data_IF_999876195511
#
_entry.id   IF_999876195511
#
_cell.length_a   1.000
_cell.length_b   1.000
_cell.length_c   1.000
_cell.angle_alpha   90.00
_cell.angle_beta   90.00
_cell.angle_gamma   90.00
#
_symmetry.space_group_name_H-M   'P 1'
#
loop_
_entity.id
_entity.type
_entity.pdbx_description
1 polymer ?
#
# COMPACT_ATOMS: atom_id res chain seq x y z
N UNK A 1 29.63 -0.20 30.82
CA UNK A 1 28.03 -0.51 31.39
C UNK A 1 27.19 -0.10 30.49
N UNK A 2 26.47 -1.46 29.66
CA UNK A 2 25.52 -1.62 28.52
C UNK A 2 24.40 -1.17 29.30
N UNK A 3 22.89 -0.42 29.43
CA UNK A 3 21.78 -0.52 29.47
C UNK A 3 20.62 -0.38 28.24
N UNK A 4 19.62 -1.53 28.27
CA UNK A 4 19.03 -1.91 27.45
C UNK A 4 18.11 -0.70 27.25
N UNK A 5 17.45 -0.17 26.14
CA UNK A 5 16.50 0.73 25.67
C UNK A 5 14.87 0.33 26.54
N UNK A 6 14.87 -0.99 26.45
CA UNK A 6 13.86 -1.12 27.43
C UNK A 6 13.90 -1.18 28.59
N UNK A 7 15.27 -1.08 29.71
CA UNK A 7 15.15 -0.56 31.27
C UNK A 7 15.04 1.15 31.40
N UNK A 8 15.70 1.35 30.30
CA UNK A 8 15.44 2.77 30.06
C UNK A 8 14.04 3.22 30.32
N UNK A 9 13.20 2.59 29.38
CA UNK A 9 11.83 3.00 29.56
C UNK A 9 11.24 2.53 30.39
N UNK A 10 11.11 1.43 31.01
CA UNK A 10 11.04 1.09 32.28
C UNK A 10 11.09 2.02 33.63
N UNK A 11 12.34 2.19 33.14
CA UNK A 11 12.86 3.64 34.47
C UNK A 11 12.13 4.97 34.41
N UNK A 12 11.44 5.75 32.81
CA UNK A 12 11.31 6.61 32.80
C UNK A 12 9.35 6.21 33.22
N UNK A 13 8.83 5.24 32.63
CA UNK A 13 7.57 4.83 32.72
C UNK A 13 7.20 4.63 34.46
N UNK A 14 7.59 3.74 35.20
CA UNK A 14 7.29 2.95 36.12
C UNK A 14 7.54 3.46 37.64
N UNK A 15 8.97 4.33 37.63
CA UNK A 15 9.80 5.27 38.36
C UNK A 15 9.42 6.63 38.41
N UNK A 16 8.44 6.92 39.21
CA UNK A 16 8.36 8.40 38.97
C UNK A 16 7.36 8.83 39.47
N UNK A 17 6.48 8.90 40.89
CA UNK A 17 5.27 10.04 40.99
C UNK A 17 5.83 11.35 41.37
N UNK A 18 5.41 12.55 40.64
CA UNK A 18 5.50 13.71 40.76
C UNK A 18 6.11 14.55 38.81
N UNK A 19 6.09 15.71 39.22
CA UNK A 19 6.96 16.76 38.15
C UNK A 19 7.94 16.36 37.36
N UNK A 20 8.90 15.40 37.77
CA UNK A 20 10.18 15.15 36.93
C UNK A 20 9.55 14.19 35.73
N UNK A 21 8.86 13.08 36.17
CA UNK A 21 8.13 12.37 35.39
C UNK A 21 7.94 12.82 34.41
N UNK A 22 6.76 14.26 34.43
CA UNK A 22 5.93 14.91 32.87
C UNK A 22 7.18 15.50 32.19
N UNK A 23 7.88 16.24 32.78
CA UNK A 23 9.14 16.80 32.27
C UNK A 23 10.18 15.65 31.58
N UNK A 24 10.44 14.68 31.84
CA UNK A 24 11.40 13.37 31.26
C UNK A 24 10.24 12.80 30.23
N UNK A 25 9.18 12.82 29.97
CA UNK A 25 7.75 11.69 29.39
C UNK A 25 8.12 13.02 28.07
N UNK A 26 7.79 14.26 28.41
CA UNK A 26 7.81 15.31 27.09
C UNK A 26 9.24 15.40 26.69
N UNK A 27 10.69 14.62 26.54
CA UNK A 27 11.78 14.81 26.29
C UNK A 27 11.63 13.75 25.34
N UNK A 28 10.59 12.62 25.03
CA UNK A 28 10.39 11.54 24.21
C UNK A 28 10.09 11.67 22.97
N UNK A 29 10.32 11.51 22.02
CA UNK A 29 9.82 11.57 20.88
C UNK A 29 8.07 11.67 20.27
N UNK A 30 7.75 11.07 21.08
CA UNK A 30 6.24 11.01 21.44
C UNK A 30 5.71 11.14 22.23
N UNK A 31 5.92 12.11 23.16
CA UNK A 31 5.58 13.01 24.39
C UNK A 31 4.18 12.03 25.33
N UNK A 32 4.42 11.15 25.02
CA UNK A 32 3.11 10.43 25.84
C UNK A 32 3.75 10.27 27.33
N UNK A 33 2.67 10.40 28.28
CA UNK A 33 2.76 10.39 29.41
C UNK A 33 2.62 9.04 30.15
N UNK A 34 1.91 8.08 29.08
CA UNK A 34 1.45 6.46 29.41
C UNK A 34 2.08 5.69 28.06
N UNK A 35 2.94 4.86 29.10
CA UNK A 35 2.96 3.40 27.77
C UNK A 35 1.44 3.00 27.65
N UNK A 36 1.45 2.79 26.27
CA UNK A 36 0.19 1.88 25.71
C UNK A 36 0.56 0.82 25.61
N UNK A 37 0.24 -0.18 26.14
CA UNK A 37 0.34 -1.41 26.22
C UNK A 37 0.26 -2.10 24.12
N UNK A 38 0.98 -2.77 23.73
CA UNK A 38 1.04 -3.27 22.44
C UNK A 38 -0.33 -3.95 22.25
N UNK A 39 -0.87 -4.66 23.13
CA UNK A 39 -2.15 -5.40 22.77
C UNK A 39 -3.31 -4.54 22.61
N UNK A 40 -3.32 -3.27 23.53
CA UNK A 40 -4.48 -2.50 23.29
C UNK A 40 -4.49 -1.89 21.88
N UNK A 41 -3.09 -1.57 20.99
CA UNK A 41 -2.93 -0.61 19.75
C UNK A 41 -3.64 -1.90 19.00
N UNK A 42 -3.42 -3.29 19.42
CA UNK A 42 -3.68 -4.35 18.10
C UNK A 42 -5.55 -4.56 17.98
N UNK A 43 -5.47 -4.17 19.48
CA UNK A 43 -7.20 -4.84 19.45
C UNK A 43 -7.88 -3.60 18.94
N UNK A 44 -7.36 -2.47 17.99
CA UNK A 44 -8.34 -1.66 17.38
C UNK A 44 -8.70 -2.25 15.86
N UNK A 45 -9.47 -3.35 15.73
CA UNK A 45 -9.48 -3.64 14.51
C UNK A 45 -10.28 -2.74 13.77
N UNK A 46 -9.92 -2.60 12.39
CA UNK A 46 -10.75 -1.50 11.58
C UNK A 46 -12.16 -2.14 11.02
N UNK A 47 -12.83 -1.33 11.55
CA UNK A 47 -14.79 -1.49 11.69
C UNK A 47 -15.36 -2.61 10.36
N UNK A 48 -14.15 -2.24 9.22
CA UNK A 48 -14.47 -2.16 7.74
C UNK A 48 -13.95 -3.62 7.55
N UNK A 49 -12.83 -4.18 8.16
CA UNK A 49 -11.90 -5.51 7.48
C UNK A 49 -12.81 -6.67 8.34
N UNK A 50 -13.07 -7.33 7.82
CA UNK A 50 -14.41 -8.73 8.12
C UNK A 50 -13.33 -10.01 7.77
N UNK A 51 -13.53 -10.78 8.51
CA UNK A 51 -12.77 -12.30 8.53
C UNK A 51 -12.44 -12.56 7.17
N UNK A 52 -13.93 -12.60 6.11
CA UNK A 52 -14.39 -12.93 4.81
C UNK A 52 -13.11 -11.98 3.81
N UNK A 53 -12.39 -11.32 3.88
CA UNK A 53 -11.72 -10.23 3.04
C UNK A 53 -9.93 -10.49 4.20
N UNK A 54 -10.34 -10.86 4.47
CA UNK A 54 -8.80 -11.54 5.78
C UNK A 54 -7.83 -12.14 4.12
N UNK A 55 -6.18 -11.76 4.47
CA UNK A 55 -5.36 -12.81 3.57
C UNK A 55 -5.37 -14.32 3.48
N UNK A 56 -5.80 -14.81 4.70
CA UNK A 56 -6.24 -16.47 4.78
C UNK A 56 -7.07 -16.79 4.21
N UNK A 57 -8.34 -15.88 3.12
CA UNK A 57 -9.40 -16.24 2.59
C UNK A 57 -9.18 -16.07 0.78
N UNK A 58 -8.13 -15.59 0.95
CA UNK A 58 -6.98 -15.24 -0.59
C UNK A 58 -6.89 -16.78 -1.46
N UNK A 59 -7.24 -16.71 -2.64
CA UNK A 59 -7.42 -18.09 -2.99
C UNK A 59 -5.88 -18.45 -3.28
N UNK A 60 -5.60 -19.92 -3.21
CA UNK A 60 -4.42 -20.46 -3.27
C UNK A 60 -3.45 -20.30 -4.74
N UNK A 61 -4.25 -19.67 -5.35
CA UNK A 61 -2.90 -19.49 -6.81
C UNK A 61 -2.76 -18.30 -6.53
N UNK A 62 -3.02 -17.59 -6.09
CA UNK A 62 -2.35 -16.35 -5.74
C UNK A 62 -1.02 -17.12 -4.42
N UNK A 63 -0.95 -17.72 -4.62
CA UNK A 63 0.14 -18.07 -3.42
C UNK A 63 1.31 -18.19 -4.29
N UNK A 64 0.88 -18.95 -5.11
CA UNK A 64 1.81 -19.71 -6.07
C UNK A 64 2.13 -18.86 -6.85
N UNK A 65 2.38 -17.44 -6.82
CA UNK A 65 1.90 -17.12 -8.26
C UNK A 65 2.18 -17.45 -9.90
N UNK A 66 1.73 -18.54 -9.83
CA UNK A 66 1.02 -19.38 -11.04
C UNK A 66 -0.09 -18.54 -11.99
N UNK A 67 -0.94 -17.85 -11.37
CA UNK A 67 -1.86 -17.54 -12.22
C UNK A 67 -2.58 -15.58 -11.81
N UNK A 68 -2.25 -15.20 -12.83
CA UNK A 68 -1.74 -14.13 -13.66
C UNK A 68 -3.39 -12.96 -12.98
N UNK A 69 -3.07 -11.73 -12.54
CA UNK A 69 -4.27 -10.94 -12.05
C UNK A 69 -4.13 -11.10 -10.41
N UNK A 70 -3.48 -11.10 -9.73
CA UNK A 70 -3.25 -10.66 -8.03
C UNK A 70 -2.03 -9.63 -8.10
N UNK A 71 -2.76 -8.33 -7.70
CA UNK A 71 -2.18 -7.62 -7.19
C UNK A 71 -1.81 -7.55 -5.62
N UNK A 72 -0.41 -6.59 -5.72
CA UNK A 72 -0.28 -6.12 -4.31
C UNK A 72 -0.10 -4.70 -4.71
N UNK A 73 -0.92 -3.78 -3.42
CA UNK A 73 -1.03 -2.37 -3.15
C UNK A 73 -1.02 -1.57 -2.30
N UNK A 74 0.16 -0.46 -2.40
CA UNK A 74 0.28 0.61 -1.17
C UNK A 74 0.56 1.50 -1.60
N UNK A 75 0.74 2.42 -0.44
CA UNK A 75 0.86 3.93 -0.82
C UNK A 75 2.44 4.02 -0.46
N UNK A 76 2.99 5.04 -1.16
CA UNK A 76 3.98 5.41 -0.53
C UNK A 76 3.85 7.00 -0.41
N UNK A 77 4.04 7.40 1.19
CA UNK A 77 4.20 8.74 1.78
C UNK A 77 5.34 9.62 1.11
N UNK A 78 4.91 10.88 1.13
CA UNK A 78 6.23 11.84 1.40
C UNK A 78 5.71 12.97 1.95
N UNK A 79 6.15 14.47 2.19
CA UNK A 79 5.89 15.56 2.51
C UNK A 79 4.70 16.03 2.51
N UNK A 80 4.16 16.74 2.74
CA UNK A 80 3.03 17.41 3.05
C UNK A 80 1.97 16.61 3.07
N UNK A 81 1.97 15.37 3.46
CA UNK A 81 1.09 13.86 3.53
C UNK A 81 0.29 13.90 2.33
N UNK A 82 1.63 14.32 1.26
CA UNK A 82 1.98 13.72 -0.12
C UNK A 82 1.51 12.10 -0.40
N UNK A 83 1.50 11.37 -1.84
CA UNK A 83 1.23 9.77 -1.65
C UNK A 83 1.28 9.81 -3.44
N UNK A 84 1.54 8.78 -3.43
CA UNK A 84 1.37 7.93 -4.72
C UNK A 84 1.12 6.43 -4.10
N UNK A 85 0.04 5.89 -5.06
CA UNK A 85 -0.09 4.88 -4.65
C UNK A 85 0.92 3.70 -5.70
N UNK A 86 0.84 2.35 -5.58
CA UNK A 86 1.31 1.68 -6.47
C UNK A 86 0.70 0.05 -6.39
N UNK A 87 0.49 -0.25 -7.28
CA UNK A 87 -0.23 -1.58 -7.57
C UNK A 87 1.36 -2.42 -8.49
N UNK A 88 1.46 -3.56 -8.28
CA UNK A 88 2.64 -4.97 -8.65
C UNK A 88 1.71 -5.62 -8.62
N UNK A 89 1.84 -6.24 -9.89
CA UNK A 89 1.36 -7.74 -10.31
C UNK A 89 2.05 -8.65 -9.58
N UNK A 90 1.58 -9.55 -9.29
CA UNK A 90 2.49 -10.67 -8.37
C UNK A 90 3.11 -12.06 -9.36
N UNK A 91 2.73 -12.15 -10.45
CA UNK A 91 3.91 -13.21 -11.28
C UNK A 91 4.16 -12.52 -12.05
N UNK A 92 3.97 -11.17 -12.90
CA UNK A 92 4.70 -10.37 -13.86
C UNK A 92 5.55 -9.67 -13.36
N UNK A 93 5.30 -9.09 -12.54
CA UNK A 93 6.14 -8.14 -11.49
C UNK A 93 5.67 -6.43 -12.47
N UNK A 94 4.73 -6.37 -13.10
CA UNK A 94 4.15 -5.94 -13.80
C UNK A 94 3.78 -4.43 -12.60
N UNK A 95 3.82 -3.25 -12.59
CA UNK A 95 3.98 -2.02 -11.84
C UNK A 95 3.32 -1.05 -12.39
N UNK A 96 1.91 -0.71 -12.20
CA UNK A 96 1.27 0.61 -12.28
C UNK A 96 1.12 1.62 -10.86
N UNK A 97 1.25 2.85 -11.34
CA UNK A 97 1.33 4.12 -10.48
C UNK A 97 -0.19 4.77 -10.39
N UNK A 98 -0.32 5.04 -8.83
CA UNK A 98 -1.82 5.49 -8.97
C UNK A 98 -1.39 7.31 -8.86
N UNK A 99 -1.82 8.20 -9.60
CA UNK A 99 -1.70 9.95 -9.50
C UNK A 99 -2.98 9.64 -8.10
N UNK A 100 -2.63 10.37 -6.99
CA UNK A 100 -3.30 10.88 -6.19
C UNK A 100 -2.84 12.42 -5.73
N UNK A 101 -3.36 13.00 -6.64
CA UNK A 101 -3.07 14.65 -6.45
C UNK A 101 -3.88 14.89 -5.00
N UNK A 102 -2.94 16.17 -4.25
CA UNK A 102 -4.03 17.20 -3.78
C UNK A 102 -5.22 17.49 -3.98
N UNK A 103 -6.04 17.38 -2.93
CA UNK A 103 -7.63 18.07 -3.32
C UNK A 103 -8.05 19.40 -2.82
N UNK A 104 -8.54 20.33 -3.55
CA UNK A 104 -8.71 21.78 -3.23
C UNK A 104 -9.09 21.82 -1.98
N UNK A 105 -8.13 23.48 -1.37
CA UNK A 105 -8.01 23.65 -0.29
C UNK A 105 -7.17 22.65 0.66
N UNK A 106 -6.04 21.88 0.24
CA UNK A 106 -5.03 21.24 0.59
C UNK A 106 -4.23 22.17 1.03
N UNK A 107 -3.21 22.05 2.44
CA UNK A 107 -2.15 23.28 2.87
C UNK A 107 -3.13 24.99 2.95
N UNK A 108 -4.16 25.18 2.62
CA UNK A 108 -4.54 26.48 2.91
C UNK A 108 -5.38 27.01 4.46
N UNK A 109 -5.47 25.88 4.91
CA UNK A 109 -6.31 25.52 6.04
C UNK A 109 -5.79 24.76 7.14
N UNK A 110 -5.77 25.21 8.49
CA UNK A 110 -5.55 24.36 9.26
C UNK A 110 -6.26 23.27 9.89
N UNK A 111 -5.51 22.21 9.74
CA UNK A 111 -6.05 21.18 9.53
C UNK A 111 -7.15 20.50 10.59
N UNK A 112 -8.29 20.20 10.63
CA UNK A 112 -9.22 19.50 11.26
C UNK A 112 -8.86 18.48 11.49
N UNK A 113 -9.16 18.02 12.78
CA UNK A 113 -9.34 16.45 13.43
C UNK A 113 -9.89 15.64 12.86
N UNK A 114 -11.13 16.07 12.18
CA UNK A 114 -11.95 14.70 11.64
C UNK A 114 -12.49 15.33 10.02
N UNK A 115 -11.38 16.15 9.70
CA UNK A 115 -12.02 16.76 8.14
C UNK A 115 -11.79 15.96 7.49
N UNK A 116 -11.71 16.10 6.15
CA UNK A 116 -11.92 15.17 4.54
C UNK A 116 -10.54 15.19 4.46
N UNK A 117 -9.99 14.29 4.11
CA UNK A 117 -8.44 13.95 3.73
C UNK A 117 -8.09 14.10 2.50
N UNK A 118 -7.81 16.24 2.68
CA UNK A 118 -7.59 16.87 1.55
C UNK A 118 -5.73 17.10 0.84
N UNK A 119 -5.37 15.70 1.37
CA UNK A 119 -3.98 15.38 0.69
C UNK A 119 -3.97 14.76 -0.42
N UNK A 120 -4.87 14.29 -0.52
CA UNK A 120 -5.56 13.27 -1.91
C UNK A 120 -5.57 12.04 -2.08
N UNK A 121 -5.36 10.95 -0.53
CA UNK A 121 -5.03 9.43 -0.17
C UNK A 121 -6.98 9.58 0.62
N UNK A 122 -7.48 9.96 0.77
CA UNK A 122 -8.63 9.65 1.19
C UNK A 122 -9.16 8.12 0.68
N UNK A 123 -9.98 7.66 1.19
CA UNK A 123 -11.08 6.31 0.78
C UNK A 123 -11.02 6.46 -0.14
N UNK A 124 -12.52 7.27 -0.86
CA UNK A 124 -12.40 7.91 -2.31
C UNK A 124 -11.83 8.19 -3.39
N UNK A 125 -11.07 8.74 -3.27
CA UNK A 125 -9.51 9.05 -4.31
C UNK A 125 -8.72 8.08 -4.47
N UNK A 126 -8.63 7.08 -3.41
CA UNK A 126 -7.61 5.92 -3.04
C UNK A 126 -8.44 4.79 -4.12
N UNK A 127 -9.67 4.82 -4.32
CA UNK A 127 -10.95 3.81 -5.27
C UNK A 127 -10.92 4.21 -6.18
N UNK A 128 -11.56 5.53 -6.40
CA UNK A 128 -11.47 6.24 -7.82
C UNK A 128 -10.13 5.79 -8.48
N UNK A 129 -8.97 6.14 -8.05
CA UNK A 129 -7.49 5.99 -9.04
C UNK A 129 -7.59 4.68 -8.87
N UNK A 130 -7.43 3.67 -8.34
CA UNK A 130 -7.20 2.19 -8.29
C UNK A 130 -8.22 1.88 -9.80
N UNK A 131 -9.83 2.16 -9.49
CA UNK A 131 -10.63 1.75 -10.14
C UNK A 131 -10.49 2.18 -11.96
N UNK A 132 -9.77 3.55 -11.74
CA UNK A 132 -9.26 3.81 -13.21
C UNK A 132 -8.12 3.07 -13.48
N UNK A 133 -7.41 3.10 -12.74
CA UNK A 133 -6.32 2.54 -13.45
C UNK A 133 -6.62 0.90 -13.45
N UNK A 134 -6.98 0.11 -12.91
CA UNK A 134 -7.19 -1.34 -12.79
C UNK A 134 -8.17 -1.62 -14.03
N UNK A 135 -9.06 -0.96 -14.52
CA UNK A 135 -10.35 -1.32 -15.56
C UNK A 135 -9.32 -0.52 -16.55
N UNK A 136 -8.31 -0.45 -16.89
CA UNK A 136 -7.47 -0.36 -18.57
C UNK A 136 -7.01 -1.75 -18.86
N UNK A 137 -6.79 -2.45 -17.35
CA UNK A 137 -6.52 -3.90 -18.15
C UNK A 137 -8.10 -4.71 -18.66
N UNK A 138 -7.49 -6.03 -19.21
CA UNK A 138 -8.80 -7.10 -19.37
C UNK A 138 -9.01 -7.75 -18.20
N UNK A 139 -10.19 -7.98 -17.82
CA UNK A 139 -10.91 -8.72 -17.00
C UNK A 139 -9.95 -10.09 -16.46
N UNK A 140 -9.24 -10.82 -17.28
CA UNK A 140 -8.53 -11.80 -16.92
C UNK A 140 -7.54 -11.71 -15.97
N UNK A 141 -7.18 -10.47 -16.04
CA UNK A 141 -5.70 -9.98 -15.15
C UNK A 141 -6.53 -8.89 -13.87
N UNK A 142 -7.82 -9.29 -13.58
CA UNK A 142 -8.26 -8.34 -12.42
C UNK A 142 -8.87 -9.26 -11.47
N UNK A 143 -7.98 -10.31 -10.46
CA UNK A 143 -8.94 -11.28 -9.69
C UNK A 143 -8.62 -10.33 -8.79
N UNK A 144 -7.42 -10.47 -8.01
CA UNK A 144 -7.73 -9.55 -6.62
C UNK A 144 -6.41 -8.71 -6.15
N UNK A 145 -6.92 -8.15 -4.96
CA UNK A 145 -6.04 -7.55 -4.99
C UNK A 145 -5.47 -7.23 -3.31
N UNK A 146 -4.08 -7.37 -2.94
CA UNK A 146 -3.89 -7.70 -1.69
C UNK A 146 -3.66 -5.99 -0.85
N UNK A 147 -4.01 -5.34 -0.10
CA UNK A 147 -3.63 -4.58 0.64
C UNK A 147 -3.36 -4.63 2.27
N UNK A 148 -2.85 -3.60 3.04
CA UNK A 148 -2.89 -3.65 4.07
C UNK A 148 -3.94 -2.81 4.57
N UNK A 149 -4.58 -3.05 6.30
CA UNK A 149 -5.48 -2.20 6.55
C UNK A 149 -5.71 -0.94 7.06
N UNK A 150 -5.47 -0.45 5.77
CA UNK A 150 -5.20 1.14 5.81
C UNK A 150 -6.23 2.13 6.00
N UNK A 151 -6.73 3.23 6.26
CA UNK A 151 -8.05 3.94 6.34
C UNK A 151 -8.58 4.30 5.06
N UNK A 152 -7.81 4.21 3.98
CA UNK A 152 -7.30 4.86 2.88
C UNK A 152 -8.24 3.68 1.93
N UNK A 153 -8.54 2.50 2.24
CA UNK A 153 -9.40 1.21 2.10
C UNK A 153 -10.58 1.33 2.56
N UNK A 154 -11.07 1.76 3.98
CA UNK A 154 -12.23 2.04 3.55
C UNK A 154 -13.62 1.78 3.08
N UNK A 155 -13.36 1.94 1.73
CA UNK A 155 -14.08 1.84 0.51
C UNK A 155 -14.17 0.31 -0.57
N UNK A 156 -13.43 -0.40 0.25
CA UNK A 156 -13.03 -1.78 -0.46
C UNK A 156 -14.28 -2.31 -1.23
N UNK A 157 -15.22 -2.01 -0.19
CA UNK A 157 -16.83 -2.82 -0.58
C UNK A 157 -17.04 -2.63 -2.49
N UNK A 158 -16.96 -1.14 -2.10
CA UNK A 158 -17.39 -0.19 -3.45
C UNK A 158 -16.42 -0.50 -4.48
N UNK A 159 -15.01 -0.47 -4.02
CA UNK A 159 -13.81 -1.05 -5.10
C UNK A 159 -14.25 -2.43 -5.37
N UNK A 160 -14.50 -3.21 -4.59
CA UNK A 160 -14.99 -4.84 -5.27
C UNK A 160 -15.96 -4.52 -6.48
N UNK A 161 -17.20 -3.82 -6.37
CA UNK A 161 -17.98 -3.80 -7.19
C UNK A 161 -17.85 -3.22 -8.28
N UNK A 162 -17.00 -1.89 -8.19
CA UNK A 162 -16.49 -0.76 -9.56
C UNK A 162 -15.21 -1.39 -10.50
N UNK A 163 -14.56 -1.57 -9.57
CA UNK A 163 -13.37 -2.68 -10.49
C UNK A 163 -13.11 -3.95 -10.92
N UNK A 164 -14.77 -4.88 -10.36
CA UNK A 164 -14.63 -6.40 -10.38
C UNK A 164 -13.45 -7.18 -9.99
N UNK A 165 -13.01 -6.88 -8.46
CA UNK A 165 -11.79 -7.14 -8.30
C UNK A 165 -12.09 -7.39 -6.60
N UNK A 166 -11.44 -8.94 -6.41
CA UNK A 166 -11.30 -9.14 -4.80
C UNK A 166 -10.72 -8.54 -4.26
N UNK A 167 -11.12 -7.76 -2.75
CA UNK A 167 -10.38 -7.31 -2.14
C UNK A 167 -9.85 -8.27 -1.00
N UNK A 168 -8.34 -8.63 -0.37
CA UNK A 168 -8.19 -9.22 0.49
C UNK A 168 -7.12 -8.21 1.44
N UNK A 169 -7.02 -8.08 2.69
CA UNK A 169 -6.21 -7.81 3.75
C UNK A 169 -5.38 -8.43 4.56
N UNK A 170 -4.11 -7.87 4.11
CA UNK A 170 -2.75 -8.27 5.28
C UNK A 170 -3.21 -8.33 6.42
N UNK A 171 -2.53 -9.33 7.47
CA UNK A 171 -2.86 -9.26 8.92
C UNK A 171 -1.79 -8.30 9.18
N UNK A 172 -1.91 -7.89 10.29
CA UNK A 172 -1.67 -6.59 11.24
C UNK A 172 -0.42 -6.79 11.61
N UNK A 173 0.85 -5.89 11.05
CA UNK A 173 2.21 -6.02 11.40
C UNK A 173 2.93 -7.29 10.03
N UNK A 174 2.13 -7.67 9.44
CA UNK A 174 2.79 -9.02 9.01
C UNK A 174 3.25 -8.10 7.53
N UNK A 175 4.69 -7.59 7.10
CA UNK A 175 4.58 -6.67 5.90
C UNK A 175 5.22 -8.04 4.81
N UNK A 176 5.86 -9.06 5.19
CA UNK A 176 6.13 -9.95 4.44
C UNK A 176 5.03 -10.56 3.39
N UNK A 177 3.65 -9.96 3.54
CA UNK A 177 2.42 -10.76 2.68
C UNK A 177 2.52 -10.08 1.58
N UNK A 178 3.03 -8.72 1.67
CA UNK A 178 3.06 -8.10 0.31
C UNK A 178 4.38 -7.85 -0.51
N UNK A 179 5.22 -8.81 0.20
CA UNK A 179 6.78 -8.65 -0.49
C UNK A 179 7.58 -8.21 -2.10
N UNK A 180 6.31 -8.78 -2.55
CA UNK A 180 6.45 -8.26 -4.25
C UNK A 180 6.35 -6.69 -4.37
N UNK A 181 5.19 -5.58 -3.77
CA UNK A 181 5.40 -4.09 -3.99
C UNK A 181 6.39 -3.79 -2.91
N UNK A 182 7.01 -4.26 -1.65
CA UNK A 182 8.16 -3.52 -0.93
C UNK A 182 8.98 -3.48 -1.67
N UNK A 183 9.34 -4.67 -2.03
CA UNK A 183 10.52 -4.58 -3.16
C UNK A 183 10.74 -3.37 -4.25
N UNK A 184 9.54 -3.48 -5.06
CA UNK A 184 8.69 -2.38 -6.06
C UNK A 184 9.05 -1.10 -5.30
N UNK A 185 8.52 -0.25 -3.89
CA UNK A 185 8.63 0.49 -3.64
C UNK A 185 9.92 1.09 -2.85
N UNK A 186 10.82 -0.64 -3.00
CA UNK A 186 12.03 -0.07 -2.91
C UNK A 186 12.96 0.49 -3.79
N UNK A 187 13.02 0.05 -5.06
CA UNK A 187 12.97 0.29 -6.32
C UNK A 187 12.61 1.89 -6.43
N UNK A 188 11.37 2.46 -6.45
CA UNK A 188 10.71 3.18 -6.83
C UNK A 188 11.27 4.64 -5.54
N UNK A 189 11.69 4.08 -4.81
CA UNK A 189 12.71 4.88 -4.00
C UNK A 189 14.24 6.57 -5.04
N UNK A 190 14.22 5.03 -6.12
CA UNK A 190 15.23 5.53 -6.91
C UNK A 190 15.03 7.10 -7.54
N UNK A 191 13.40 7.17 -7.78
CA UNK A 191 12.54 8.31 -8.37
C UNK A 191 11.43 9.02 -7.80
N UNK A 192 11.64 8.73 -6.50
CA UNK A 192 10.40 9.19 -5.28
C UNK A 192 11.08 9.52 -3.86
N UNK A 193 12.44 9.88 -3.87
CA UNK A 193 13.20 9.44 -2.76
C UNK A 193 12.41 10.40 -1.22
N UNK A 194 12.84 9.24 -0.47
CA UNK A 194 12.49 9.83 0.76
C UNK A 194 12.18 11.41 1.32
N UNK A 195 11.76 11.68 1.92
CA UNK A 195 11.49 13.56 2.25
C UNK A 195 11.56 14.62 1.21
N UNK A 196 10.59 14.08 0.20
CA UNK A 196 10.13 15.05 -1.24
C UNK A 196 8.43 14.85 -1.26
N UNK A 197 8.04 16.14 -1.65
CA UNK A 197 6.73 16.03 -1.86
C UNK A 197 6.24 15.43 -3.57
N UNK A 198 5.36 14.28 -3.21
CA UNK A 198 4.70 13.65 -3.75
C UNK A 198 3.70 14.05 -5.14
N UNK A 199 3.42 15.46 -4.46
CA UNK A 199 2.42 15.92 -5.03
C UNK A 199 2.40 16.93 -5.96
N UNK A 200 3.83 17.08 -6.70
CA UNK A 200 4.40 17.96 -7.59
C UNK A 200 4.49 16.52 -9.13
N UNK A 201 4.24 15.42 -8.93
CA UNK A 201 4.39 14.88 -9.61
C UNK A 201 3.21 14.54 -10.61
N UNK A 202 2.77 14.53 -11.59
CA UNK A 202 2.14 14.37 -12.92
C UNK A 202 1.64 13.11 -12.87
N UNK A 203 0.41 12.72 -13.68
CA UNK A 203 0.41 11.43 -13.90
C UNK A 203 0.96 10.70 -15.10
N UNK A 204 1.50 11.95 -16.06
CA UNK A 204 2.27 11.52 -17.42
C UNK A 204 3.90 10.76 -16.87
N UNK A 205 4.22 11.58 -15.57
CA UNK A 205 5.24 11.37 -15.50
C UNK A 205 5.14 10.06 -14.44
N UNK A 206 4.11 9.82 -13.58
CA UNK A 206 4.57 8.39 -13.12
C UNK A 206 4.21 7.29 -14.10
N UNK A 207 3.54 7.63 -15.31
CA UNK A 207 3.19 6.84 -16.06
C UNK A 207 4.69 6.44 -16.96
N UNK A 208 5.25 6.97 -17.04
CA UNK A 208 7.50 7.41 -17.72
C UNK A 208 7.90 6.64 -16.70
N UNK A 209 7.59 6.59 -14.99
CA UNK A 209 8.39 5.64 -14.27
C UNK A 209 7.66 4.77 -14.12
N UNK A 210 7.06 4.00 -14.43
CA UNK A 210 6.12 2.75 -14.57
C UNK A 210 6.43 2.06 -15.47
N UNK A 211 6.76 2.62 -16.68
CA UNK A 211 7.26 2.57 -17.46
C UNK A 211 9.22 2.01 -18.07
N UNK A 212 9.54 2.75 -17.77
CA UNK A 212 11.04 2.59 -17.19
C UNK A 212 11.19 1.15 -16.01
N UNK A 213 10.52 1.10 -14.78
CA UNK A 213 10.43 0.08 -14.18
C UNK A 213 10.00 -1.49 -14.60
N UNK A 214 8.85 -0.89 -15.91
CA UNK A 214 8.65 -2.47 -16.25
C UNK A 214 9.19 -2.50 -17.72
N UNK A 215 10.08 -2.27 -18.23
CA UNK A 215 10.73 -2.19 -19.08
C UNK A 215 12.74 -2.71 -18.36
N UNK A 216 12.43 -3.02 -17.09
CA UNK A 216 13.73 -3.67 -16.91
C UNK A 216 13.85 -4.41 -16.72
N UNK A 217 14.79 -5.60 -17.28
CA UNK A 217 15.07 -6.94 -17.02
C UNK A 217 14.57 -7.90 -15.66
N UNK A 218 14.35 -8.66 -15.24
CA UNK A 218 14.14 -9.46 -13.91
C UNK A 218 14.72 -10.63 -13.66
N UNK A 219 15.88 -10.58 -13.31
CA UNK A 219 15.97 -12.35 -12.77
C UNK A 219 15.05 -13.10 -12.43
N UNK A 220 14.50 -12.74 -11.77
CA UNK A 220 13.11 -14.33 -11.11
C UNK A 220 12.05 -14.79 -12.25
N UNK A 221 11.82 -13.38 -13.78
CA UNK A 221 11.62 -13.22 -14.87
C UNK A 221 12.05 -14.47 -15.98
N UNK A 222 13.18 -15.03 -15.89
CA UNK A 222 14.04 -15.17 -16.90
C UNK A 222 14.73 -14.39 -17.57
N UNK A 223 15.06 -13.21 -16.95
CA UNK A 223 15.53 -11.96 -17.60
C UNK A 223 14.56 -11.52 -18.88
N UNK A 224 13.78 -11.58 -18.67
CA UNK A 224 12.14 -11.15 -19.18
C UNK A 224 11.57 -9.65 -18.49
N UNK A 225 11.47 -8.59 -19.18
CA UNK A 225 10.65 -7.72 -19.00
C UNK A 225 9.78 -7.80 -18.45
N UNK A 226 9.03 -7.25 -17.18
CA UNK A 226 7.69 -7.39 -16.66
C UNK A 226 6.20 -7.14 -18.01
N UNK A 227 6.91 -5.87 -18.46
CA UNK A 227 5.57 -6.10 -19.89
C UNK A 227 6.02 -6.91 -20.54
N UNK A 228 7.12 -7.36 -20.95
CA UNK A 228 7.13 -8.70 -22.23
C UNK A 228 6.32 -10.04 -21.26
N UNK A 229 6.59 -10.30 -19.60
CA UNK A 229 5.60 -11.11 -19.15
C UNK A 229 3.93 -10.97 -19.25
N UNK A 230 3.98 -10.00 -18.90
CA UNK A 230 2.20 -9.72 -18.74
C UNK A 230 1.88 -9.78 -20.38
N UNK A 231 2.69 -8.98 -21.84
CA UNK A 231 2.08 -9.05 -22.65
C UNK A 231 1.85 -10.86 -23.49
N UNK A 232 2.59 -11.38 -22.56
CA UNK A 232 3.04 -13.02 -22.85
C UNK A 232 1.34 -14.01 -22.41
N UNK A 233 1.31 -13.30 -21.44
CA UNK A 233 0.12 -13.91 -20.46
C UNK A 233 -0.97 -13.38 -21.13
N UNK A 234 -1.46 -12.34 -21.78
CA UNK A 234 -2.39 -11.89 -22.52
C UNK A 234 -2.47 -12.62 -24.07
N UNK A 235 -1.60 -12.90 -24.45
CA UNK A 235 -1.85 -13.79 -25.98
C UNK A 235 -2.22 -15.25 -25.47
N UNK A 236 -1.49 -15.63 -24.67
CA UNK A 236 -1.56 -17.10 -24.35
C UNK A 236 -3.20 -17.66 -23.98
N UNK A 237 -3.81 -16.24 -23.47
CA UNK A 237 -5.19 -16.52 -23.01
C UNK A 237 -6.35 -16.47 -24.40
N UNK A 238 -5.69 -15.88 -25.41
CA UNK A 238 -6.22 -15.64 -26.93
C UNK A 238 -6.28 -16.32 -27.50
N UNK A 239 -5.34 -17.44 -27.50
CA UNK A 239 -4.61 -18.61 -28.09
C UNK A 239 -5.48 -19.52 -27.60
N UNK A 240 -5.49 -20.11 -26.53
CA UNK A 240 -6.48 -20.64 -25.69
C UNK A 240 -8.21 -21.49 -26.08
N UNK A 241 -8.56 -19.77 -26.90
CA UNK A 241 -10.33 -20.06 -27.29
C UNK A 241 -10.29 -20.18 -28.55
N UNK A 242 -9.52 -20.28 -29.47
CA UNK A 242 -9.56 -20.85 -30.28
C UNK A 242 -9.51 -22.52 -31.36
N UNK A 243 -10.09 -23.16 -30.02
CA UNK A 243 -9.25 -25.07 -30.12
C UNK A 243 -10.95 -25.66 -29.63
N UNK A 244 -11.88 -25.03 -30.07
CA UNK A 244 -13.22 -26.06 -29.37
C UNK A 244 -14.12 -25.34 -30.73
N UNK A 245 -13.75 -26.03 -32.49
CA UNK A 245 -14.75 -26.23 -33.19
C UNK A 245 -15.14 -28.00 -33.52
#
# INVERSE_FOLDING_TARGET
MRISHEAIYQALYVQGRGALKRELTQCLRTGRALRVPRARSQSRGKSFVTPEVLISERPAEAEDRAVPGHWEGDLILGLNSSAIGTLVERTTRFTMLLHLPPMEGHGTQPRAKNGPALAGHGAEAVRDAITRTITTLPEQVRRSLTWDQGAEMAQHARLRIDARLEVYFCNPHSPCQRGTNENTNGLLRQYFPKGTDLGVYDAEELVAVAAVLNGRPRKTLGWRTPTEALDGLLRSDHDGVATTT
#
